data_IF_826673748201
#
_entry.id   IF_826673748201
#
_cell.length_a   1.000
_cell.length_b   1.000
_cell.length_c   1.000
_cell.angle_alpha   90.00
_cell.angle_beta   90.00
_cell.angle_gamma   90.00
#
_symmetry.space_group_name_H-M   'P 1'
#
loop_
_entity.id
_entity.type
_entity.pdbx_description
1 polymer ?
#
# COMPACT_ATOMS: atom_id res chain seq x y z
N UNK A 1 -1.47 31.87 -80.20
CA UNK A 1 0.42 32.43 -79.52
C UNK A 1 -0.51 32.80 -78.35
N UNK A 2 0.29 32.02 -77.13
CA UNK A 2 0.45 33.23 -76.25
C UNK A 2 1.72 33.27 -75.46
N UNK A 3 1.83 34.48 -75.07
CA UNK A 3 2.91 35.11 -74.34
C UNK A 3 2.98 34.54 -73.00
N UNK A 4 4.44 34.04 -72.74
CA UNK A 4 5.03 33.51 -71.51
C UNK A 4 4.97 34.87 -70.21
N UNK A 5 4.72 34.29 -69.10
CA UNK A 5 5.06 35.19 -67.74
C UNK A 5 5.53 34.16 -66.86
N UNK A 6 6.99 34.19 -66.20
CA UNK A 6 7.83 33.85 -65.38
C UNK A 6 7.21 33.43 -63.90
N UNK A 7 8.24 32.20 -63.61
CA UNK A 7 7.70 31.73 -62.38
C UNK A 7 7.84 32.78 -61.40
N UNK A 8 7.51 32.56 -60.00
CA UNK A 8 8.07 32.65 -58.89
C UNK A 8 7.45 31.71 -57.74
N UNK A 9 8.12 30.87 -57.21
CA UNK A 9 8.40 29.61 -56.70
C UNK A 9 8.40 30.23 -55.46
N UNK A 10 7.07 30.24 -54.52
CA UNK A 10 7.05 30.39 -53.10
C UNK A 10 6.90 28.88 -52.13
N UNK A 11 7.96 28.89 -51.91
CA UNK A 11 8.45 27.54 -50.99
C UNK A 11 6.69 27.58 -49.39
N UNK A 12 6.13 26.69 -49.97
CA UNK A 12 5.02 26.26 -49.23
C UNK A 12 6.34 26.24 -47.64
N UNK A 13 5.67 26.66 -47.06
CA UNK A 13 5.83 25.87 -45.09
C UNK A 13 4.45 24.87 -44.81
N UNK A 14 5.25 23.67 -44.34
CA UNK A 14 4.44 22.61 -44.10
C UNK A 14 4.17 23.12 -42.94
N UNK A 15 2.34 22.94 -42.41
CA UNK A 15 2.06 23.16 -41.00
C UNK A 15 2.80 22.30 -40.23
N UNK A 16 3.24 23.01 -38.98
CA UNK A 16 3.40 22.02 -37.71
C UNK A 16 2.37 21.42 -37.04
N UNK A 17 2.65 19.75 -36.56
CA UNK A 17 1.72 19.41 -35.90
C UNK A 17 1.47 19.78 -34.64
N UNK A 18 -0.05 20.64 -34.56
CA UNK A 18 -0.73 20.80 -33.45
C UNK A 18 -0.20 19.94 -32.23
N UNK A 19 -0.02 20.47 -31.46
CA UNK A 19 0.26 19.85 -30.15
C UNK A 19 -1.17 19.12 -29.50
N UNK A 20 -1.30 18.02 -29.43
CA UNK A 20 -2.70 17.64 -28.89
C UNK A 20 -2.90 17.82 -27.56
N UNK A 21 -3.33 18.44 -27.29
CA UNK A 21 -4.64 18.43 -26.39
C UNK A 21 -4.13 17.14 -25.37
N UNK A 22 -3.26 16.64 -24.72
CA UNK A 22 -4.00 15.45 -23.85
C UNK A 22 -5.12 15.87 -22.86
N UNK A 23 -5.84 14.93 -23.87
CA UNK A 23 -7.62 14.70 -23.56
C UNK A 23 -7.40 14.17 -21.65
N UNK A 24 -7.41 15.32 -20.98
CA UNK A 24 -7.92 14.65 -19.36
C UNK A 24 -9.33 13.84 -19.52
N UNK A 25 -8.76 12.35 -18.91
CA UNK A 25 -9.91 11.19 -18.97
C UNK A 25 -11.23 11.74 -18.64
N UNK A 26 -12.59 11.62 -19.24
CA UNK A 26 -13.66 12.12 -18.23
C UNK A 26 -14.18 10.72 -17.23
N UNK A 27 -14.88 11.27 -16.55
CA UNK A 27 -14.97 10.45 -15.06
C UNK A 27 -15.68 8.95 -15.80
N UNK A 28 -16.64 9.13 -16.80
CA UNK A 28 -16.94 7.85 -17.90
C UNK A 28 -15.43 6.69 -18.22
N UNK A 29 -15.02 7.51 -18.62
CA UNK A 29 -13.88 6.70 -19.35
C UNK A 29 -12.90 6.34 -18.51
N UNK A 30 -12.32 6.79 -17.32
CA UNK A 30 -11.45 6.32 -15.71
C UNK A 30 -12.40 5.13 -15.56
N UNK A 31 -13.90 4.95 -15.41
CA UNK A 31 -14.18 3.82 -14.73
C UNK A 31 -14.77 2.38 -15.95
N UNK A 32 -14.17 2.98 -17.19
CA UNK A 32 -14.04 1.63 -18.40
C UNK A 32 -12.85 1.55 -18.63
N UNK A 33 -12.22 0.31 -17.19
CA UNK A 33 -11.09 -0.32 -17.47
C UNK A 33 -11.04 -1.91 -17.63
N UNK A 34 -10.44 -2.46 -17.88
CA UNK A 34 -10.36 -3.90 -18.41
C UNK A 34 -9.88 -4.64 -16.85
N UNK A 35 -10.15 -4.19 -15.88
CA UNK A 35 -9.41 -5.12 -14.65
C UNK A 35 -10.52 -4.73 -13.42
N UNK A 36 -11.32 -4.18 -14.04
CA UNK A 36 -13.17 -4.11 -13.53
C UNK A 36 -14.67 -3.86 -14.18
N UNK A 37 -15.37 -4.04 -13.38
CA UNK A 37 -16.83 -3.89 -14.27
C UNK A 37 -17.31 -2.89 -13.69
N UNK A 38 -18.04 -1.58 -13.73
CA UNK A 38 -18.69 -0.38 -13.35
C UNK A 38 -20.26 -0.74 -13.39
N UNK A 39 -21.24 -0.66 -12.38
CA UNK A 39 -22.47 0.10 -13.34
C UNK A 39 -22.73 1.06 -12.13
N UNK A 40 -24.31 1.39 -12.25
CA UNK A 40 -24.95 2.68 -11.74
C UNK A 40 -24.37 2.52 -10.26
N UNK A 41 -24.53 1.50 -9.59
CA UNK A 41 -24.42 1.55 -8.04
C UNK A 41 -23.08 0.64 -7.59
N UNK A 42 -22.39 -0.26 -8.07
CA UNK A 42 -20.78 -0.94 -7.87
C UNK A 42 -19.81 -0.64 -8.35
N UNK A 43 -18.72 -0.82 -8.42
CA UNK A 43 -17.42 -0.82 -9.10
C UNK A 43 -16.67 -2.63 -8.61
N UNK A 44 -17.07 -2.98 -9.25
CA UNK A 44 -16.71 -4.96 -8.97
C UNK A 44 -15.03 -5.39 -9.72
N UNK A 45 -14.06 -5.69 -8.79
CA UNK A 45 -12.72 -6.06 -8.68
C UNK A 45 -12.52 -7.32 -8.60
N UNK A 46 -11.12 -8.00 -9.27
CA UNK A 46 -10.43 -9.00 -8.40
C UNK A 46 -8.73 -8.75 -8.95
N UNK A 47 -8.85 -8.09 -9.93
CA UNK A 47 -6.85 -8.00 -10.00
C UNK A 47 -7.36 -6.21 -10.33
N UNK A 48 -5.73 -6.23 -10.84
CA UNK A 48 -5.46 -4.81 -11.52
C UNK A 48 -5.61 -3.24 -10.83
N UNK A 49 -5.35 -2.82 -10.92
CA UNK A 49 -5.36 -1.35 -9.61
C UNK A 49 -5.86 -1.22 -8.85
N UNK A 50 -7.15 -2.01 -8.33
CA UNK A 50 -7.51 -1.73 -6.76
C UNK A 50 -7.16 -3.21 -5.92
N UNK A 51 -6.50 -4.24 -6.77
CA UNK A 51 -5.89 -5.40 -6.17
C UNK A 51 -4.70 -4.85 -5.49
N UNK A 52 -4.40 -5.35 -4.16
CA UNK A 52 -3.44 -5.32 -3.19
C UNK A 52 -1.96 -6.17 -3.48
N UNK A 53 -2.34 -7.00 -5.08
CA UNK A 53 -1.30 -7.41 -5.75
C UNK A 53 -0.56 -6.57 -6.83
N UNK A 54 -1.48 -5.91 -7.07
CA UNK A 54 -0.89 -4.68 -8.23
C UNK A 54 0.33 -4.40 -7.76
N UNK A 55 1.40 -3.67 -8.56
CA UNK A 55 2.33 -3.01 -8.07
C UNK A 55 1.90 -1.52 -8.46
N UNK A 56 2.41 -0.90 -7.36
CA UNK A 56 2.37 0.30 -7.27
C UNK A 56 3.49 1.25 -8.50
N UNK A 57 3.05 2.46 -8.98
CA UNK A 57 3.89 2.81 -10.19
C UNK A 57 5.08 3.49 -9.87
N UNK A 58 4.83 3.96 -8.73
CA UNK A 58 6.16 4.53 -7.42
C UNK A 58 5.85 3.79 -5.87
N UNK A 59 6.69 3.25 -5.15
CA UNK A 59 6.32 3.51 -4.01
C UNK A 59 6.04 4.04 -3.32
N UNK A 60 4.78 3.73 -2.25
CA UNK A 60 3.94 5.18 -1.78
C UNK A 60 4.80 5.24 -0.12
N UNK A 61 4.61 6.41 0.23
CA UNK A 61 5.42 6.37 2.21
C UNK A 61 5.03 5.42 3.11
N UNK A 62 5.43 4.41 3.65
CA UNK A 62 4.74 4.16 4.72
C UNK A 62 4.21 5.47 5.75
N UNK A 63 5.17 6.21 5.87
CA UNK A 63 4.85 7.39 6.54
C UNK A 63 3.49 8.56 6.54
N UNK A 64 3.10 8.29 5.19
CA UNK A 64 1.74 8.88 5.35
C UNK A 64 0.56 7.85 5.25
N UNK A 65 0.70 6.30 5.14
CA UNK A 65 -0.11 5.22 5.73
C UNK A 65 -0.33 5.17 7.48
N UNK A 66 1.25 5.97 7.92
CA UNK A 66 0.97 5.64 9.39
C UNK A 66 0.02 6.82 10.01
N UNK A 67 0.57 8.48 9.42
CA UNK A 67 -0.43 9.62 9.51
C UNK A 67 -1.49 9.46 9.53
N UNK A 68 -2.47 8.28 8.88
CA UNK A 68 -4.08 8.11 8.71
C UNK A 68 -4.24 6.84 9.39
N UNK A 69 -3.54 5.76 9.85
CA UNK A 69 -3.71 4.70 10.73
C UNK A 69 -3.70 4.89 12.16
N UNK A 70 -2.48 5.54 12.41
CA UNK A 70 -2.34 5.53 14.07
C UNK A 70 -3.68 6.60 14.89
N UNK A 71 -4.10 7.46 14.25
CA UNK A 71 -5.55 8.21 14.93
C UNK A 71 -6.65 6.87 15.07
N UNK A 72 -6.39 6.52 13.59
CA UNK A 72 -7.89 5.39 14.20
C UNK A 72 -7.71 3.81 14.56
N UNK A 73 -6.61 3.70 15.20
CA UNK A 73 -6.11 2.81 15.65
C UNK A 73 -6.39 3.13 17.18
N UNK A 74 -5.82 4.41 17.46
CA UNK A 74 -6.17 5.07 18.80
C UNK A 74 -7.53 5.15 19.34
N UNK A 75 -8.51 5.84 17.86
CA UNK A 75 -9.83 5.81 18.41
C UNK A 75 -10.97 4.39 18.47
N UNK A 76 -10.09 3.38 18.18
CA UNK A 76 -10.39 1.65 18.13
C UNK A 76 -9.96 1.32 19.83
N UNK A 77 -9.35 1.66 20.10
CA UNK A 77 -8.17 1.23 21.35
C UNK A 77 -7.37 0.25 21.09
N UNK A 78 -6.97 0.05 20.21
CA UNK A 78 -5.87 -0.77 19.46
C UNK A 78 -4.35 -0.69 19.98
N UNK A 79 -4.66 -1.13 20.63
CA UNK A 79 -2.31 -0.79 21.40
C UNK A 79 -1.87 -1.40 20.40
N UNK A 80 -0.91 -0.32 19.99
CA UNK A 80 -0.19 -0.49 18.86
C UNK A 80 1.62 -0.06 19.37
N UNK A 81 2.99 -0.30 18.61
CA UNK A 81 4.25 0.35 19.26
C UNK A 81 3.84 1.84 19.13
N UNK A 82 4.27 2.38 19.67
CA UNK A 82 4.87 4.33 19.64
C UNK A 82 5.29 4.79 18.68
N UNK A 83 5.12 6.03 18.28
CA UNK A 83 5.83 6.36 17.36
C UNK A 83 6.85 6.15 16.73
N UNK A 84 8.01 6.34 18.08
CA UNK A 84 9.52 6.11 18.30
C UNK A 84 10.03 4.71 18.25
N UNK A 85 9.14 3.80 18.09
CA UNK A 85 9.28 2.24 18.11
C UNK A 85 9.99 1.83 17.36
N UNK A 86 11.27 0.91 17.02
CA UNK A 86 11.99 1.11 16.10
C UNK A 86 11.19 0.44 14.73
N UNK A 87 10.44 -0.40 14.89
CA UNK A 87 9.20 -1.12 13.78
C UNK A 87 8.40 0.06 13.65
N UNK A 88 7.91 0.86 13.48
CA UNK A 88 6.64 2.07 13.48
C UNK A 88 8.06 2.79 12.64
N UNK A 89 9.10 3.16 12.79
CA UNK A 89 10.19 3.54 11.78
C UNK A 89 10.45 2.92 10.52
N UNK A 90 11.17 1.85 11.38
CA UNK A 90 11.27 0.88 9.94
C UNK A 90 10.08 1.21 8.79
N UNK A 91 8.43 1.07 9.11
CA UNK A 91 7.39 1.09 8.38
C UNK A 91 7.39 2.55 7.94
N UNK A 92 7.69 3.39 8.96
CA UNK A 92 7.62 4.90 8.55
C UNK A 92 8.59 5.09 7.36
N UNK A 93 9.88 4.58 7.24
CA UNK A 93 10.74 5.69 6.26
C UNK A 93 10.66 4.65 4.91
N UNK A 94 10.16 2.99 5.32
CA UNK A 94 10.16 2.33 4.08
C UNK A 94 9.24 2.75 2.61
N UNK A 95 9.73 2.35 1.51
CA UNK A 95 8.82 2.67 0.59
C UNK A 95 8.09 1.47 -0.28
N UNK A 96 6.37 1.43 0.32
CA UNK A 96 6.03 0.24 -0.34
C UNK A 96 5.64 0.14 -1.93
N UNK A 97 5.71 -1.00 -2.29
CA UNK A 97 5.62 -1.51 -3.64
C UNK A 97 4.21 -2.34 -3.90
N UNK A 98 3.58 -2.46 -3.01
CA UNK A 98 1.90 -2.63 -3.42
C UNK A 98 1.50 -2.79 -1.88
N UNK A 99 -0.21 -2.68 -1.63
CA UNK A 99 -0.77 -3.04 -1.10
C UNK A 99 -0.64 -4.03 0.10
N UNK A 100 -0.67 -5.25 -0.57
CA UNK A 100 0.41 -6.56 -0.14
C UNK A 100 1.30 -6.71 1.09
N UNK A 101 2.45 -5.88 0.97
CA UNK A 101 3.14 -5.45 1.46
C UNK A 101 2.97 -5.12 2.47
N UNK A 102 2.25 -3.80 2.24
CA UNK A 102 1.61 -3.13 3.39
C UNK A 102 1.08 -3.35 4.39
N UNK A 103 0.16 -4.57 3.86
CA UNK A 103 -0.98 -4.99 4.98
C UNK A 103 -0.30 -6.43 5.99
N UNK A 104 0.62 -7.06 5.26
CA UNK A 104 1.42 -7.84 5.91
C UNK A 104 2.47 -6.93 6.45
N UNK A 105 3.23 -6.14 6.58
CA UNK A 105 4.12 -5.78 7.16
C UNK A 105 3.34 -5.27 8.58
N UNK A 106 2.33 -4.14 7.60
CA UNK A 106 1.49 -3.67 9.29
C UNK A 106 0.81 -4.90 10.37
N UNK A 107 0.51 -6.35 9.80
CA UNK A 107 0.57 -7.30 10.57
C UNK A 107 1.81 -7.35 11.27
N UNK A 108 2.76 -7.63 10.32
CA UNK A 108 3.88 -7.89 11.39
C UNK A 108 4.15 -7.11 13.04
N UNK A 109 4.28 -5.73 12.32
CA UNK A 109 4.42 -4.57 13.26
C UNK A 109 3.50 -4.53 14.13
N UNK A 110 2.24 -4.77 13.85
CA UNK A 110 1.09 -4.83 15.23
C UNK A 110 0.97 -6.11 16.53
N UNK A 111 1.68 -7.21 16.00
CA UNK A 111 1.69 -8.44 16.98
C UNK A 111 2.86 -8.63 17.14
N UNK A 112 4.23 -8.29 16.23
CA UNK A 112 5.49 -8.94 16.60
C UNK A 112 6.10 -8.05 17.52
N UNK A 113 5.57 -6.71 17.97
CA UNK A 113 6.60 -5.56 18.92
C UNK A 113 6.28 -5.69 19.95
N UNK A 114 6.15 -6.73 20.80
CA UNK A 114 6.12 -7.28 22.32
C UNK A 114 6.78 -8.03 23.19
N UNK A 115 7.39 -9.43 22.10
CA UNK A 115 7.43 -10.63 23.07
C UNK A 115 9.01 -10.96 22.91
N UNK A 116 10.11 -11.02 23.53
CA UNK A 116 10.57 -12.28 23.87
C UNK A 116 9.96 -13.20 25.05
N UNK A 117 10.52 -14.41 24.87
CA UNK A 117 9.66 -15.66 26.35
C UNK A 117 9.79 -14.69 28.11
N UNK A 118 10.79 -13.93 27.74
CA UNK A 118 10.94 -13.77 29.19
C UNK A 118 10.87 -12.36 29.73
N UNK A 119 9.58 -11.93 29.16
CA UNK A 119 9.02 -10.46 29.43
C UNK A 119 9.40 -8.88 28.88
N UNK A 120 10.84 -9.42 28.92
CA UNK A 120 11.87 -8.09 28.51
C UNK A 120 10.73 -7.11 26.76
N UNK A 121 10.82 -6.14 26.73
CA UNK A 121 10.58 -4.82 25.55
C UNK A 121 11.40 -4.44 25.32
N UNK A 122 12.61 -5.25 24.16
CA UNK A 122 13.47 -4.74 23.54
C UNK A 122 13.47 -3.68 22.63
N UNK A 123 12.19 -3.81 22.51
CA UNK A 123 11.72 -2.21 21.11
C UNK A 123 11.18 -1.40 21.43
N UNK A 124 11.03 -1.13 22.98
CA UNK A 124 10.45 0.19 23.30
C UNK A 124 11.53 0.72 24.07
N UNK A 125 12.71 1.39 22.98
CA UNK A 125 13.31 2.05 23.57
C UNK A 125 13.23 3.60 24.04
N UNK A 126 13.61 4.01 25.09
CA UNK A 126 13.14 5.15 25.74
C UNK A 126 14.45 6.02 25.30
N UNK A 127 14.70 6.59 24.53
CA UNK A 127 15.59 7.80 24.04
C UNK A 127 15.58 8.55 23.02
N UNK A 128 16.07 9.41 22.32
CA UNK A 128 16.09 9.71 21.09
C UNK A 128 17.12 9.08 20.13
N UNK A 129 16.83 8.31 19.20
CA UNK A 129 17.78 7.37 17.90
C UNK A 129 18.22 8.50 17.23
N UNK A 130 19.59 8.81 16.74
CA UNK A 130 19.84 9.44 16.21
C UNK A 130 19.43 9.28 14.36
N UNK A 131 19.51 10.44 13.72
CA UNK A 131 19.24 9.47 11.97
C UNK A 131 20.19 8.92 11.40
N UNK A 132 21.48 8.79 12.15
CA UNK A 132 22.27 8.33 11.38
C UNK A 132 22.34 6.96 11.96
N UNK A 133 22.16 6.58 13.39
CA UNK A 133 22.01 5.55 13.62
C UNK A 133 20.67 4.55 13.03
N UNK A 134 19.69 5.25 12.98
CA UNK A 134 18.63 4.51 12.34
C UNK A 134 18.74 4.15 11.27
N UNK A 135 19.51 4.84 10.30
CA UNK A 135 19.71 4.59 9.15
C UNK A 135 20.59 3.24 8.67
N UNK A 136 21.81 3.49 9.84
CA UNK A 136 22.88 2.20 9.84
C UNK A 136 21.86 0.79 10.47
N UNK A 137 20.95 0.61 11.31
CA UNK A 137 20.44 -0.16 11.43
C UNK A 137 19.24 -0.59 10.37
N UNK A 138 18.44 0.34 9.89
CA UNK A 138 17.69 -0.09 8.89
C UNK A 138 18.62 -0.50 7.54
N UNK A 139 19.51 -0.16 6.99
CA UNK A 139 20.48 -0.87 6.09
C UNK A 139 20.77 -2.10 6.66
N UNK A 140 20.99 -2.59 7.71
CA UNK A 140 21.39 -4.21 8.40
C UNK A 140 20.85 -4.83 8.71
N UNK A 141 19.21 -4.53 8.57
CA UNK A 141 18.10 -5.59 8.90
C UNK A 141 18.00 -5.48 7.33
N UNK A 142 17.55 -4.87 6.60
CA UNK A 142 17.19 -4.85 5.28
C UNK A 142 18.16 -5.07 3.64
N UNK A 143 19.34 -5.64 4.66
CA UNK A 143 20.29 -5.98 3.14
C UNK A 143 19.96 -7.26 3.32
N UNK A 144 19.81 -7.71 2.01
CA UNK A 144 19.90 -8.89 1.05
C UNK A 144 20.77 -10.03 1.74
N UNK A 145 21.67 -9.34 2.17
CA UNK A 145 23.12 -10.18 2.83
C UNK A 145 23.76 -9.78 4.05
N UNK A 146 22.35 -9.56 5.06
CA UNK A 146 22.44 -9.31 6.33
C UNK A 146 23.33 -10.90 6.61
N UNK A 147 23.88 -10.81 7.72
CA UNK A 147 24.66 -12.16 8.40
C UNK A 147 24.01 -12.49 8.61
N UNK A 148 24.28 -14.02 8.64
CA UNK A 148 23.55 -15.07 9.41
C UNK A 148 24.24 -14.46 11.23
N UNK A 149 23.69 -15.06 11.78
CA UNK A 149 24.36 -14.58 13.13
C UNK A 149 25.26 -14.70 14.18
N UNK A 150 26.53 -14.66 13.60
CA UNK A 150 27.81 -14.84 13.77
C UNK A 150 29.24 -14.57 13.14
N UNK A 151 29.36 -13.03 12.45
CA UNK A 151 30.50 -12.64 12.28
C UNK A 151 30.30 -11.30 13.24
N UNK A 152 31.18 -11.01 13.69
CA UNK A 152 31.18 -9.40 14.85
C UNK A 152 31.96 -9.03 13.54
N UNK A 153 31.39 -7.73 12.76
CA UNK A 153 31.72 -6.84 12.19
C UNK A 153 32.13 -5.57 13.27
N UNK A 154 33.39 -5.01 13.55
CA UNK A 154 33.59 -4.29 14.67
C UNK A 154 33.65 -3.14 13.77
N UNK A 155 32.22 -2.14 13.80
CA UNK A 155 32.31 -0.93 13.50
C UNK A 155 32.84 0.14 14.46
N UNK A 156 33.65 0.82 14.48
CA UNK A 156 33.51 1.71 16.02
C UNK A 156 33.04 2.75 15.77
N UNK A 157 31.96 2.61 16.64
CA UNK A 157 31.00 3.54 17.08
C UNK A 157 29.41 2.96 17.55
N UNK A 158 29.15 1.32 17.24
CA UNK A 158 28.23 0.81 16.82
C UNK A 158 27.88 0.43 18.77
N UNK A 159 27.00 1.01 19.15
CA UNK A 159 26.15 0.87 20.35
C UNK A 159 25.74 -0.57 20.84
N UNK A 160 26.18 -1.31 21.71
CA UNK A 160 25.94 -2.98 22.39
C UNK A 160 24.44 -2.89 22.19
N UNK A 161 23.35 -2.09 22.38
CA UNK A 161 22.24 -2.28 22.35
C UNK A 161 21.40 -2.57 21.16
N UNK A 162 21.75 -1.72 19.90
CA UNK A 162 21.64 -1.64 18.51
C UNK A 162 21.73 -2.93 18.13
N UNK A 163 23.09 -3.38 17.88
CA UNK A 163 23.78 -4.68 17.52
C UNK A 163 23.07 -6.34 17.82
N UNK A 164 22.38 -5.95 19.72
CA UNK A 164 21.63 -6.82 20.07
C UNK A 164 20.26 -6.97 19.45
N UNK A 165 19.51 -5.67 19.41
CA UNK A 165 18.01 -5.18 18.53
C UNK A 165 18.48 -5.83 17.07
N UNK A 166 19.27 -5.89 16.57
CA UNK A 166 19.03 -6.35 15.27
C UNK A 166 19.30 -7.52 15.15
N UNK A 167 19.97 -8.47 16.26
CA UNK A 167 19.97 -10.33 15.89
C UNK A 167 18.53 -10.69 16.37
N UNK A 168 17.63 -9.42 17.19
CA UNK A 168 16.28 -9.95 17.70
C UNK A 168 15.68 -9.82 16.43
N UNK A 169 15.71 -8.60 15.82
CA UNK A 169 14.73 -8.37 14.52
C UNK A 169 15.20 -9.51 13.73
N UNK A 170 16.54 -9.89 13.20
CA UNK A 170 16.64 -10.95 12.58
C UNK A 170 16.33 -12.12 12.57
N UNK A 171 16.70 -12.98 14.08
CA UNK A 171 16.05 -13.81 14.01
C UNK A 171 14.49 -14.11 14.31
N UNK A 172 13.62 -13.06 14.86
CA UNK A 172 12.61 -13.38 15.95
C UNK A 172 11.30 -12.62 14.94
N UNK A 173 11.54 -11.49 13.95
CA UNK A 173 10.57 -10.58 13.22
C UNK A 173 10.36 -10.72 11.43
N UNK A 174 9.34 -10.93 10.99
CA UNK A 174 8.92 -11.50 9.54
C UNK A 174 8.59 -9.99 9.27
N UNK A 175 8.77 -8.71 9.74
CA UNK A 175 8.45 -7.26 9.26
C UNK A 175 9.75 -7.58 8.39
N UNK A 176 11.27 -7.59 8.81
CA UNK A 176 12.22 -7.02 7.64
C UNK A 176 11.87 -7.88 6.51
N UNK A 177 11.69 -9.47 6.70
CA UNK A 177 11.73 -10.38 5.64
C UNK A 177 10.21 -10.10 4.54
N UNK A 178 9.15 -9.38 5.42
CA UNK A 178 8.31 -9.10 4.40
C UNK A 178 8.68 -7.92 3.75
N UNK A 179 9.51 -6.84 3.99
CA UNK A 179 9.70 -5.29 3.97
C UNK A 179 10.68 -5.74 2.70
N UNK A 180 12.02 -6.77 2.83
CA UNK A 180 12.53 -7.06 1.66
C UNK A 180 12.27 -7.86 0.79
N UNK A 181 10.79 -8.87 0.61
CA UNK A 181 10.38 -9.48 -0.56
C UNK A 181 9.46 -8.28 -1.47
N UNK A 182 9.54 -8.21 -2.44
CA UNK A 182 8.14 -7.89 -3.48
C UNK A 182 7.56 -8.97 -4.19
N UNK A 183 7.85 -9.89 -3.76
CA UNK A 183 6.31 -10.86 -4.61
C UNK A 183 4.97 -11.28 -3.76
N UNK A 184 4.04 -10.57 -3.72
CA UNK A 184 3.12 -10.96 -3.50
C UNK A 184 2.92 -12.00 -2.45
N UNK A 185 3.21 -13.66 -3.09
CA UNK A 185 2.70 -14.66 -2.64
C UNK A 185 3.38 -14.70 -1.76
N UNK A 186 5.06 -14.22 -1.88
CA UNK A 186 5.91 -14.54 -0.26
C UNK A 186 5.32 -13.37 0.74
N UNK A 187 5.20 -12.48 0.72
CA UNK A 187 4.62 -11.28 1.42
C UNK A 187 3.34 -11.83 1.97
N UNK A 188 2.65 -12.31 1.86
CA UNK A 188 1.17 -13.08 1.90
C UNK A 188 1.57 -14.19 2.72
N UNK A 189 2.57 -15.18 2.53
CA UNK A 189 3.46 -16.53 3.48
C UNK A 189 4.18 -16.27 4.67
N UNK A 190 4.71 -15.11 4.23
CA UNK A 190 5.59 -14.35 5.55
C UNK A 190 4.40 -14.05 6.52
N UNK A 191 3.50 -13.36 6.01
CA UNK A 191 2.66 -12.67 7.11
C UNK A 191 1.52 -13.87 7.87
N UNK A 192 0.94 -14.89 7.06
CA UNK A 192 0.87 -15.89 7.88
C UNK A 192 1.63 -17.02 9.17
N UNK A 193 2.90 -16.45 8.81
CA UNK A 193 3.86 -16.56 10.37
C UNK A 193 4.13 -16.02 10.84
N UNK A 194 3.26 -14.64 10.97
CA UNK A 194 3.50 -13.46 12.24
C UNK A 194 3.61 -14.41 13.44
N UNK A 195 4.08 -14.00 14.38
CA UNK A 195 3.74 -14.56 15.70
C UNK A 195 2.90 -13.32 16.81
N UNK A 196 1.98 -13.68 17.37
CA UNK A 196 1.11 -13.24 18.65
C UNK A 196 0.23 -12.70 18.21
N UNK A 197 -0.20 -13.05 16.69
CA UNK A 197 -1.49 -12.90 15.67
C UNK A 197 -2.95 -13.25 16.70
N UNK A 198 -3.53 -12.04 16.92
CA UNK A 198 -4.89 -12.06 17.60
C UNK A 198 -6.09 -11.84 16.61
N UNK A 199 -6.35 -12.91 15.79
CA UNK A 199 -7.33 -12.68 14.65
C UNK A 199 -9.26 -11.63 15.28
N UNK A 200 -9.17 -11.47 16.75
CA UNK A 200 -10.27 -10.51 17.21
C UNK A 200 -9.82 -9.03 16.75
N UNK A 201 -8.26 -9.07 17.51
CA UNK A 201 -7.85 -7.45 17.04
C UNK A 201 -7.45 -7.41 15.82
N UNK A 202 -6.87 -8.41 14.86
CA UNK A 202 -6.64 -8.01 13.43
C UNK A 202 -8.30 -7.62 12.58
N UNK A 203 -9.20 -8.66 13.27
CA UNK A 203 -10.75 -8.01 12.45
C UNK A 203 -10.83 -6.42 12.36
N UNK A 204 -11.23 -6.02 14.15
CA UNK A 204 -10.95 -4.44 13.67
C UNK A 204 -9.57 -3.58 13.55
N UNK A 205 -8.56 -3.56 13.57
CA UNK A 205 -7.36 -3.11 13.29
C UNK A 205 -7.17 -3.08 11.39
N UNK A 206 -7.27 -4.19 11.04
CA UNK A 206 -6.94 -4.77 9.56
C UNK A 206 -7.95 -3.42 8.44
N UNK A 207 -9.37 -3.14 9.01
CA UNK A 207 -10.26 -2.20 7.94
C UNK A 207 -9.02 -1.11 8.18
N UNK A 208 -8.84 0.00 9.21
CA UNK A 208 -7.98 1.29 8.86
C UNK A 208 -6.57 1.07 8.56
N UNK A 209 -5.70 -0.20 9.16
CA UNK A 209 -4.25 -0.99 8.05
C UNK A 209 -4.59 -0.02 6.61
N UNK A 210 -5.69 -1.00 6.32
CA UNK A 210 -5.21 -1.08 4.53
C UNK A 210 -5.81 -0.06 3.79
N UNK A 211 -7.13 0.96 4.64
CA UNK A 211 -7.43 2.06 3.89
C UNK A 211 -6.62 2.91 3.58
N UNK A 212 -5.45 3.14 5.19
CA UNK A 212 -4.57 4.27 5.36
C UNK A 212 -3.78 3.48 3.91
N UNK A 213 -3.28 2.35 3.79
CA UNK A 213 -2.27 1.86 2.24
C UNK A 213 -2.97 2.48 1.10
N UNK A 214 -4.59 1.98 0.72
CA UNK A 214 -4.80 2.79 -0.13
C UNK A 214 -5.14 4.00 -0.65
N UNK A 215 -5.18 5.13 0.50
CA UNK A 215 -4.77 6.43 0.42
C UNK A 215 -3.52 7.29 -0.20
N UNK A 216 -2.70 6.35 1.08
CA UNK A 216 -1.07 6.68 0.42
C UNK A 216 -0.87 6.09 -0.69
N UNK A 217 -1.09 5.06 -1.32
CA UNK A 217 -0.97 4.66 -2.36
C UNK A 217 -1.50 5.40 -3.92
N UNK A 218 -2.96 6.05 -3.34
CA UNK A 218 -3.51 6.87 -4.27
C UNK A 218 -2.97 8.14 -4.03
N UNK A 219 -1.86 8.43 -3.14
CA UNK A 219 -1.28 10.10 -4.05
C UNK A 219 -0.15 10.23 -4.47
N UNK A 220 0.61 8.63 -4.83
CA UNK A 220 1.57 8.25 -5.91
C UNK A 220 0.99 8.00 -6.99
N UNK A 221 -0.02 7.09 -7.00
CA UNK A 221 -0.56 6.37 -8.32
C UNK A 221 -1.99 7.21 -8.78
N UNK A 222 -1.84 7.98 -9.75
CA UNK A 222 -2.39 9.15 -10.06
C UNK A 222 -4.08 8.17 -10.77
N UNK A 223 -3.66 7.29 -11.39
CA UNK A 223 -4.73 5.91 -11.97
C UNK A 223 -6.11 5.82 -10.71
N UNK A 224 -5.25 4.93 -9.59
CA UNK A 224 -6.00 4.75 -8.22
C UNK A 224 -6.79 5.98 -7.69
N UNK A 225 -6.12 7.23 -8.19
CA UNK A 225 -6.97 8.62 -7.89
C UNK A 225 -7.84 9.08 -8.20
N UNK A 226 -7.62 8.58 -9.62
CA UNK A 226 -8.64 9.11 -10.94
C UNK A 226 -9.66 7.76 -10.32
N UNK A 227 -9.84 6.47 -10.18
CA UNK A 227 -10.92 5.95 -10.06
C UNK A 227 -11.56 6.20 -8.95
N UNK A 228 -10.73 6.80 -7.06
CA UNK A 228 -11.53 7.20 -6.55
C UNK A 228 -12.07 8.52 -6.69
N UNK A 229 -11.74 9.41 -7.58
CA UNK A 229 -12.69 10.63 -7.68
C UNK A 229 -13.83 10.75 -8.65
N UNK A 230 -13.70 9.21 -9.35
CA UNK A 230 -14.99 9.07 -10.55
C UNK A 230 -16.24 8.11 -9.43
N UNK A 231 -15.46 7.49 -8.84
CA UNK A 231 -15.97 5.87 -8.36
C UNK A 231 -17.22 7.24 -7.66
N UNK A 232 -17.73 8.49 -7.09
CA UNK A 232 -18.97 9.08 -6.64
C UNK A 232 -19.16 7.71 -5.45
N UNK A 233 -20.56 7.86 -5.26
CA UNK A 233 -21.30 6.84 -4.19
C UNK A 233 -21.19 5.46 -4.36
N UNK A 234 -20.67 5.19 -5.63
CA UNK A 234 -20.75 3.23 -6.35
C UNK A 234 -19.88 2.45 -4.83
N UNK A 235 -20.36 1.36 -4.69
CA UNK A 235 -19.64 0.56 -3.77
C UNK A 235 -19.14 -0.16 -4.34
N UNK A 236 -17.45 -0.27 -3.84
CA UNK A 236 -16.43 -1.31 -4.18
C UNK A 236 -16.71 -2.63 -3.76
N UNK A 237 -15.83 -3.56 -4.75
CA UNK A 237 -17.03 -4.86 -4.55
C UNK A 237 -15.38 -5.81 -4.92
N UNK A 238 -14.84 -6.54 -4.02
CA UNK A 238 -13.44 -7.45 -4.41
C UNK A 238 -14.44 -8.79 -4.81
N UNK A 239 -14.77 -9.34 -6.14
CA UNK A 239 -15.03 -10.64 -6.68
C UNK A 239 -14.12 -11.49 -7.04
N UNK A 240 -13.77 -11.95 -5.28
CA UNK A 240 -13.19 -13.33 -5.64
C UNK A 240 -13.80 -14.95 -5.20
N UNK A 241 -14.11 -15.63 -5.59
CA UNK A 241 -14.86 -16.94 -5.57
C UNK A 241 -14.34 -17.84 -4.04
N UNK A 242 -12.44 -17.58 -4.30
CA UNK A 242 -12.09 -17.90 -2.97
C UNK A 242 -11.96 -17.64 -1.60
N UNK A 243 -12.44 -15.84 -1.97
CA UNK A 243 -12.43 -14.99 -0.52
C UNK A 243 -13.38 -14.79 -0.05
N UNK A 244 -13.32 -15.09 0.91
CA UNK A 244 -15.01 -14.69 1.82
C UNK A 244 -14.65 -13.65 3.23
N UNK A 245 -13.26 -12.87 3.39
CA UNK A 245 -12.62 -12.30 3.95
C UNK A 245 -12.70 -10.77 3.19
N UNK A 246 -11.67 -11.20 2.32
CA UNK A 246 -11.35 -9.44 1.34
C UNK A 246 -12.58 -9.29 0.81
N UNK A 247 -13.24 -10.44 0.33
CA UNK A 247 -14.00 -10.29 -1.31
C UNK A 247 -15.46 -11.37 -1.03
N UNK A 248 -16.28 -11.16 -1.56
CA UNK A 248 -17.56 -11.66 -1.78
C UNK A 248 -17.98 -12.95 -1.85
N UNK A 249 -16.88 -13.81 -1.96
CA UNK A 249 -16.92 -15.22 -2.49
C UNK A 249 -18.09 -15.82 -3.55
N UNK A 250 -17.89 -14.59 -4.59
CA UNK A 250 -18.39 -14.85 -6.12
C UNK A 250 -17.03 -14.16 -6.79
N UNK A 251 -17.81 -14.94 -8.17
CA UNK A 251 -16.50 -14.13 -9.44
C UNK A 251 -17.08 -12.98 -9.90
N UNK A 252 -15.96 -11.46 -10.17
CA UNK A 252 -16.12 -10.51 -10.32
C UNK A 252 -17.06 -9.88 -11.45
N UNK A 253 -16.48 -11.38 -12.37
CA UNK A 253 -17.31 -10.86 -13.82
C UNK A 253 -18.84 -11.52 -13.67
N UNK A 254 -18.98 -12.18 -12.73
CA UNK A 254 -20.36 -12.91 -12.74
C UNK A 254 -21.58 -12.17 -12.83
N UNK A 255 -22.89 -12.30 -13.36
CA UNK A 255 -24.32 -11.57 -13.10
C UNK A 255 -24.52 -11.87 -11.70
N UNK A 256 -24.34 -12.46 -11.09
CA UNK A 256 -24.54 -13.17 -9.85
C UNK A 256 -24.25 -12.27 -8.84
N UNK A 257 -23.35 -11.74 -8.78
CA UNK A 257 -22.04 -10.62 -7.73
C UNK A 257 -23.11 -9.39 -7.92
N UNK A 258 -24.01 -9.27 -8.74
CA UNK A 258 -24.83 -7.70 -8.52
C UNK A 258 -25.95 -7.50 -7.50
N UNK A 259 -26.17 -9.00 -7.47
CA UNK A 259 -27.19 -9.12 -6.00
C UNK A 259 -26.72 -8.71 -5.00
N UNK A 260 -26.42 -8.44 -3.80
CA UNK A 260 -25.76 -8.73 -2.44
C UNK A 260 -26.26 -9.85 -1.77
N UNK A 261 -27.56 -9.94 -2.13
CA UNK A 261 -28.17 -11.34 -1.13
C UNK A 261 -27.46 -12.57 -1.66
N UNK A 262 -26.85 -12.68 -2.79
CA UNK A 262 -25.81 -13.93 -3.17
C UNK A 262 -24.82 -13.82 -2.24
N UNK A 263 -24.11 -12.99 -1.82
CA UNK A 263 -22.82 -12.77 -1.17
C UNK A 263 -22.42 -13.78 -0.29
N UNK A 264 -21.23 -14.14 -0.13
CA UNK A 264 -20.89 -15.04 0.66
C UNK A 264 -19.90 -14.79 1.70
N UNK A 265 -19.57 -13.70 1.97
CA UNK A 265 -17.95 -13.05 2.13
C UNK A 265 -17.99 -11.92 2.17
N UNK A 266 -17.14 -10.88 3.78
CA UNK A 266 -17.40 -9.59 4.25
C UNK A 266 -16.68 -8.50 2.83
N UNK A 267 -16.35 -8.82 1.88
CA UNK A 267 -16.14 -7.58 1.35
C UNK A 267 -14.91 -6.47 1.59
N UNK A 268 -13.87 -6.75 2.81
CA UNK A 268 -13.09 -5.99 3.35
C UNK A 268 -12.81 -4.81 2.72
N UNK A 269 -12.53 -5.93 1.37
CA UNK A 269 -11.15 -4.70 0.35
C UNK A 269 -11.98 -3.62 -0.17
N UNK A 270 -13.28 -4.22 -0.72
CA UNK A 270 -14.17 -2.99 -1.10
C UNK A 270 -14.31 -1.95 -0.01
N UNK A 271 -14.89 -2.44 1.04
CA UNK A 271 -15.09 -1.19 2.41
C UNK A 271 -13.85 -0.73 2.54
N UNK A 272 -12.69 -1.06 2.52
CA UNK A 272 -11.29 -0.43 2.51
C UNK A 272 -11.17 0.68 1.23
N UNK A 273 -11.37 0.29 0.29
CA UNK A 273 -11.80 1.01 -1.03
C UNK A 273 -12.61 2.13 -0.75
N UNK A 274 -14.11 1.80 -0.82
CA UNK A 274 -14.83 2.81 -0.55
C UNK A 274 -14.41 4.35 1.07
N UNK A 275 -13.59 3.74 1.47
CA UNK A 275 -13.23 4.65 3.09
C UNK A 275 -12.20 5.32 2.65
N UNK A 276 -11.44 5.03 1.66
CA UNK A 276 -10.41 5.62 1.14
C UNK A 276 -10.93 6.81 0.29
N UNK A 277 -11.51 5.88 -1.30
CA UNK A 277 -12.39 7.02 -2.10
C UNK A 277 -12.64 8.13 -1.16
N UNK A 278 -13.85 7.68 -0.40
CA UNK A 278 -14.33 9.49 0.67
C UNK A 278 -13.43 10.13 0.63
N UNK A 279 -12.37 9.55 1.56
CA UNK A 279 -11.27 10.47 2.17
C UNK A 279 -10.58 11.22 1.45
N UNK A 280 -10.08 10.71 -0.21
CA UNK A 280 -9.68 11.96 -1.37
C UNK A 280 -10.76 12.32 -1.96
N UNK A 281 -12.00 11.77 -2.03
CA UNK A 281 -12.86 13.12 -2.23
C UNK A 281 -12.90 14.27 -1.68
N UNK A 282 -13.19 14.07 -0.08
CA UNK A 282 -13.18 15.70 0.72
C UNK A 282 -12.29 16.35 0.72
N UNK A 283 -11.14 15.64 0.80
CA UNK A 283 -9.57 16.50 0.50
C UNK A 283 -9.68 17.35 -0.71
N UNK A 284 -10.20 16.66 -1.74
CA UNK A 284 -9.72 17.35 -3.28
C UNK A 284 -11.43 18.48 -3.62
N UNK A 285 -12.00 18.13 -2.42
CA UNK A 285 -13.36 19.57 -2.44
C UNK A 285 -13.25 20.59 -1.36
N UNK A 286 -11.90 20.23 -0.32
CA UNK A 286 -11.61 21.50 0.58
C UNK A 286 -10.01 22.28 0.01
N UNK A 287 -9.92 21.61 -1.29
CA UNK A 287 -8.62 21.98 -2.11
C UNK A 287 -9.34 23.16 -3.26
#
# INVERSE_FOLDING_TARGET
>A
MPPSTQQTRKRKRSPKPSTSSANTPTPSSVLNHPSFRTTPTHIFFHGGILSNWHPSLSPFPGKRGLEICLPLLDKLGIAHPSQEAYSTLLIHEFGFGRGEQWMMAMKAWLFECDMDESGLKPFQRAGKVSDEEFKQFQSDILSPSAPAPSSSSSGRGRGRETAELEKIYARDSHLPCILRTNVPRSQKALGRKVRGFRPDVWNKASIPIIMAGCVARAQVDQGLRSVYLAAQERTFVEGSPRDRIWGVGLKWDSKAIEDEANWRGENRLGRCHGEAARMIQRVNRSS
#
